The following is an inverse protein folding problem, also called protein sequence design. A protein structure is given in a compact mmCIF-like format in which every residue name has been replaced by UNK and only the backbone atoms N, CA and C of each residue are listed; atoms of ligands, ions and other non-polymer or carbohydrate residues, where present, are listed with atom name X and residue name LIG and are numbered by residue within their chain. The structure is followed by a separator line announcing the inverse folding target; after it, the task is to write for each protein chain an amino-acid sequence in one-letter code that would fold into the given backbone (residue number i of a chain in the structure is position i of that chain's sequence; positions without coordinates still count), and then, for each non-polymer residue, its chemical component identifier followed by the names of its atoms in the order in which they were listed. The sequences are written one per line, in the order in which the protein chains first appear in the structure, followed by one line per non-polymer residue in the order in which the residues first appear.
data_IF_231956762063
#
_entry.id   IF_231956762063
#
_cell.length_a   1.000
_cell.length_b   1.000
_cell.length_c   1.000
_cell.angle_alpha   90.00
_cell.angle_beta   90.00
_cell.angle_gamma   90.00
#
_symmetry.space_group_name_H-M   'P 1'
#
loop_
_entity.id
_entity.type
_entity.pdbx_description
1 polymer ?
#
# COMPACT_ATOMS: atom_id res chain seq x y z
N UNK A 1 6.09 8.27 -15.42
CA UNK A 1 6.91 7.66 -15.00
C UNK A 1 6.60 7.07 -13.29
N UNK A 2 6.26 8.08 -12.10
CA UNK A 2 6.09 7.68 -11.29
C UNK A 2 4.48 6.72 -10.46
N UNK A 3 3.88 7.69 -11.24
CA UNK A 3 2.25 6.89 -11.73
C UNK A 3 2.57 5.58 -11.64
N UNK A 4 3.14 5.07 -12.69
CA UNK A 4 3.11 3.96 -13.24
C UNK A 4 4.03 2.65 -12.20
N UNK A 5 5.42 3.70 -11.71
CA UNK A 5 5.61 2.84 -10.52
C UNK A 5 5.22 2.73 -9.18
N UNK A 6 3.96 3.29 -9.42
CA UNK A 6 3.31 3.74 -8.22
C UNK A 6 2.17 2.37 -8.21
N UNK A 7 1.98 2.66 -9.40
CA UNK A 7 0.65 1.35 -9.57
C UNK A 7 1.20 -0.09 -9.96
N UNK A 8 2.42 -0.24 -10.61
CA UNK A 8 3.36 -1.59 -10.42
C UNK A 8 3.71 -2.08 -9.12
N UNK A 9 4.19 -0.86 -8.03
CA UNK A 9 3.95 -1.49 -6.46
C UNK A 9 2.76 -2.28 -6.06
N UNK A 10 1.79 -1.54 -6.14
CA UNK A 10 0.64 -2.01 -5.88
C UNK A 10 0.02 -3.36 -6.26
N UNK A 11 0.43 -3.75 -7.56
CA UNK A 11 0.22 -4.71 -8.17
C UNK A 11 0.85 -5.86 -8.08
N UNK A 12 2.48 -5.46 -6.87
CA UNK A 12 3.13 -6.68 -6.52
C UNK A 12 2.36 -7.11 -4.79
N UNK A 13 2.09 -5.96 -4.38
CA UNK A 13 1.69 -6.20 -2.13
C UNK A 13 -0.09 -6.83 -2.79
N UNK A 14 -0.61 -6.01 -3.19
CA UNK A 14 -2.20 -6.35 -3.41
C UNK A 14 -2.42 -8.17 -3.41
N UNK A 15 -1.72 -8.20 -4.30
CA UNK A 15 -2.32 -10.06 -4.26
C UNK A 15 -1.62 -10.61 -3.17
N UNK A 16 -0.51 -10.79 -2.52
CA UNK A 16 0.05 -10.73 -1.02
C UNK A 16 -0.78 -10.78 -0.09
N UNK A 17 -1.29 -9.33 0.01
CA UNK A 17 -2.25 -9.11 1.23
C UNK A 17 -3.52 -9.76 1.35
N UNK A 18 -3.80 -10.29 0.04
CA UNK A 18 -5.85 -10.86 -0.27
C UNK A 18 -4.98 -12.30 0.06
N UNK A 19 -3.64 -12.76 -0.52
CA UNK A 19 -3.33 -14.28 -0.12
C UNK A 19 -3.58 -15.02 1.09
N UNK A 20 -3.14 -13.72 2.30
CA UNK A 20 -3.49 -14.08 3.32
C UNK A 20 -4.27 -13.22 4.40
N UNK A 21 -5.38 -12.85 3.80
CA UNK A 21 -6.30 -12.23 4.30
C UNK A 21 -7.06 -12.97 5.51
N UNK A 22 -6.92 -12.92 6.42
CA UNK A 22 -7.97 -13.80 7.23
C UNK A 22 -8.64 -12.72 8.15
N UNK A 23 -8.98 -11.88 7.34
CA UNK A 23 -10.46 -10.54 7.88
C UNK A 23 -9.54 -9.31 8.67
N UNK A 24 -8.25 -9.69 9.24
CA UNK A 24 -8.09 -8.55 10.06
C UNK A 24 -7.44 -7.52 9.06
N UNK A 25 -6.99 -7.48 7.64
CA UNK A 25 -6.29 -6.39 6.86
C UNK A 25 -7.34 -6.34 6.20
N UNK A 26 -8.44 -6.27 6.23
CA UNK A 26 -9.63 -6.00 5.45
C UNK A 26 -9.67 -4.75 4.73
N UNK A 27 -9.73 -3.84 5.77
CA UNK A 27 -9.53 -2.64 5.38
C UNK A 27 -8.81 -1.80 4.58
N UNK A 28 -7.15 -2.20 5.57
CA UNK A 28 -6.15 -1.64 4.28
C UNK A 28 -5.87 -1.99 3.18
N UNK A 29 -6.50 -3.49 2.46
CA UNK A 29 -6.66 -3.80 1.53
C UNK A 29 -7.65 -2.89 0.57
N UNK A 30 -9.09 -2.42 0.99
CA UNK A 30 -9.77 -1.72 0.48
C UNK A 30 -9.04 -0.43 0.55
N UNK A 31 -8.75 0.59 1.00
CA UNK A 31 -7.86 1.46 0.70
C UNK A 31 -6.72 1.29 -0.72
N UNK A 32 -5.71 0.41 -0.10
CA UNK A 32 -5.02 0.18 -1.60
C UNK A 32 -5.72 -0.44 -2.36
N UNK A 33 -6.60 -0.78 -2.76
CA UNK A 33 -8.00 -0.94 -3.99
C UNK A 33 -8.09 0.38 -4.45
N UNK A 34 -8.46 0.94 -3.64
CA UNK A 34 -8.76 2.43 -3.99
C UNK A 34 -7.50 3.11 -4.37
N UNK A 35 -6.56 3.18 -3.81
CA UNK A 35 -5.72 3.88 -4.36
C UNK A 35 -5.07 3.07 -5.61
N UNK A 36 -5.22 2.13 -5.83
CA UNK A 36 -5.34 1.67 -7.35
C UNK A 36 -5.81 1.93 -8.70
N UNK A 37 -7.41 2.21 -8.55
CA UNK A 37 -8.46 2.73 -8.83
C UNK A 37 -8.24 4.29 -9.31
N UNK A 38 -7.80 4.74 -8.05
CA UNK A 38 -7.49 6.11 -8.62
C UNK A 38 -6.63 6.53 -9.50
N UNK A 39 -5.33 5.49 -9.37
CA UNK A 39 -4.36 5.48 -9.99
C UNK A 39 -4.57 5.22 -11.63
N UNK A 40 -5.16 4.10 -11.95
CA UNK A 40 -5.71 3.83 -13.24
C UNK A 40 -6.80 4.54 -13.88
N UNK A 41 -7.76 5.16 -13.38
CA UNK A 41 -8.52 6.31 -13.81
C UNK A 41 -7.74 7.66 -14.10
N UNK A 42 -6.72 8.05 -13.68
CA UNK A 42 -6.44 8.90 -13.68
C UNK A 42 -6.24 10.35 -13.28
N UNK A 43 -6.90 9.63 -11.67
CA UNK A 43 -7.58 10.78 -10.80
C UNK A 43 -6.65 11.81 -10.53
N UNK A 44 -7.10 13.33 -9.48
CA UNK A 44 -6.46 14.45 -9.52
C UNK A 44 -5.42 13.94 -8.13
N UNK A 45 -3.99 14.55 -8.17
CA UNK A 45 -3.13 14.73 -6.53
C UNK A 45 -3.91 15.09 -5.77
N UNK A 46 -4.78 15.29 -5.54
CA UNK A 46 -6.05 15.62 -4.25
C UNK A 46 -6.37 14.45 -3.76
N UNK A 47 -7.13 13.80 -4.95
CA UNK A 47 -7.68 12.35 -4.72
C UNK A 47 -6.29 10.96 -3.92
N UNK A 48 -5.40 11.18 -4.42
CA UNK A 48 -4.16 10.26 -4.05
C UNK A 48 -3.64 11.07 -2.92
N UNK A 49 -3.82 11.97 -2.44
CA UNK A 49 -3.34 12.47 -1.28
C UNK A 49 -4.40 12.31 -0.13
N UNK A 50 -5.86 12.11 -0.16
CA UNK A 50 -6.02 11.87 0.33
C UNK A 50 -6.27 10.31 0.82
N UNK A 51 -6.21 9.36 -0.01
CA UNK A 51 -6.21 7.89 0.23
C UNK A 51 -4.43 8.03 0.95
N UNK A 52 -3.26 8.46 0.62
CA UNK A 52 -2.15 8.48 1.10
C UNK A 52 -2.44 9.35 2.97
N UNK A 53 -3.12 9.82 2.85
CA UNK A 53 -3.11 10.99 4.25
C UNK A 53 -4.04 9.24 5.45
N UNK A 54 -4.58 8.79 4.91
CA UNK A 54 -5.44 7.67 5.89
C UNK A 54 -4.42 6.33 5.48
N UNK A 55 -3.87 6.00 4.59
CA UNK A 55 -2.71 4.87 4.94
C UNK A 55 -1.64 5.22 5.51
N UNK A 56 -1.22 5.99 5.35
CA UNK A 56 0.07 7.30 6.29
C UNK A 56 -0.01 8.22 7.04
N UNK A 57 -1.01 7.98 8.02
CA UNK A 57 -1.39 9.31 8.93
C UNK A 57 -0.13 9.20 9.92
N UNK A 58 0.31 10.49 10.40
CA UNK A 58 1.60 10.86 11.51
C UNK A 58 1.28 10.11 12.54
N UNK A 59 0.02 9.44 13.32
CA UNK A 59 0.27 8.63 14.23
C UNK A 59 -0.93 7.45 14.46
N UNK A 60 -0.06 6.63 13.70
CA UNK A 60 -0.86 5.07 13.63
C UNK A 60 -2.10 5.46 12.32
N UNK A 61 -1.39 4.65 11.82
CA UNK A 61 -2.31 4.38 10.07
C UNK A 61 -2.70 3.18 9.60
N UNK A 62 -2.84 2.81 8.72
CA UNK A 62 -3.39 1.48 7.84
C UNK A 62 -2.91 1.16 7.12
N UNK A 63 -1.61 1.72 6.93
CA UNK A 63 -0.53 1.14 6.76
C UNK A 63 0.36 -0.51 6.80
N UNK A 64 -0.03 -1.04 8.35
CA UNK A 64 0.31 -1.64 9.28
C UNK A 64 -0.49 -2.61 8.41
N UNK A 65 0.39 -3.71 7.84
CA UNK A 65 0.21 -4.74 6.87
C UNK A 65 0.41 -6.05 7.03
N UNK A 66 0.35 -6.10 8.57
CA UNK A 66 0.65 -7.17 9.28
C UNK A 66 0.13 -8.82 9.19
N UNK A 67 0.68 -9.39 8.18
CA UNK A 67 -0.66 -10.70 7.91
C UNK A 67 0.34 -12.09 9.15
N UNK A 68 -0.57 -12.87 9.57
CA UNK A 68 -0.69 -13.56 10.62
C UNK A 68 -0.86 -14.87 9.71
N UNK A 69 0.01 -15.84 10.30
CA UNK A 69 0.76 -17.51 9.98
C UNK A 69 1.19 -18.26 11.34
N UNK A 70 0.49 -19.41 11.35
CA UNK A 70 0.75 -20.31 12.48
C UNK A 70 2.53 -20.91 12.08
N UNK A 71 2.88 -20.90 11.33
CA UNK A 71 4.74 -21.09 10.77
C UNK A 71 5.15 -20.03 11.26
N UNK A 72 6.15 -19.70 11.98
CA UNK A 72 7.36 -18.45 12.05
C UNK A 72 8.08 -18.33 10.97
N UNK A 73 8.59 -19.16 10.47
CA UNK A 73 9.64 -18.93 8.92
C UNK A 73 8.65 -18.19 7.97
N UNK A 74 7.73 -19.06 7.77
CA UNK A 74 6.65 -18.39 6.99
C UNK A 74 6.29 -16.95 7.03
N UNK A 75 5.67 -16.75 8.04
CA UNK A 75 5.14 -15.65 8.47
C UNK A 75 5.77 -14.39 8.59
N UNK A 76 7.50 -14.87 9.04
CA UNK A 76 8.47 -14.01 8.78
C UNK A 76 8.44 -13.67 7.62
N UNK A 77 9.33 -14.39 6.63
CA UNK A 77 9.35 -14.37 5.14
C UNK A 77 8.60 -13.65 4.53
N UNK A 78 6.99 -13.95 4.95
CA UNK A 78 5.65 -12.99 4.12
C UNK A 78 5.95 -11.87 4.41
N UNK A 79 5.87 -11.60 5.66
CA UNK A 79 5.86 -9.97 6.57
C UNK A 79 7.41 -9.10 6.03
N UNK A 80 8.22 -9.49 6.12
CA UNK A 80 9.44 -8.90 5.36
C UNK A 80 9.28 -8.72 3.87
N UNK A 81 8.85 -9.40 2.95
CA UNK A 81 8.47 -9.09 1.54
C UNK A 81 7.14 -7.84 1.51
N UNK A 82 6.16 -8.44 2.48
CA UNK A 82 5.26 -6.92 2.66
C UNK A 82 5.83 -5.30 2.79
N UNK A 83 6.49 -5.94 3.86
CA UNK A 83 7.39 -4.55 4.35
C UNK A 83 8.06 -3.87 3.50
N UNK A 84 8.80 -4.85 2.83
CA UNK A 84 9.70 -4.30 1.24
C UNK A 84 8.91 -3.29 0.21
N UNK A 85 7.54 -3.68 0.07
CA UNK A 85 6.92 -3.09 -0.64
C UNK A 85 6.09 -1.75 -0.32
N UNK A 86 5.68 -2.25 0.98
CA UNK A 86 5.18 -1.20 2.08
C UNK A 86 5.96 0.15 1.99
N UNK A 87 7.18 -0.26 2.50
CA UNK A 87 7.98 1.40 2.29
C UNK A 87 8.34 1.70 0.58
N UNK A 88 8.84 0.81 -0.27
CA UNK A 88 8.71 1.10 -1.22
C UNK A 88 7.23 1.87 -1.98
N UNK A 89 6.11 1.84 -1.54
CA UNK A 89 4.86 2.29 -1.67
C UNK A 89 4.74 4.06 -0.83
N UNK A 90 5.55 3.52 -0.04
CA UNK A 90 5.83 5.01 1.07
C UNK A 90 6.57 5.98 0.04
N UNK A 91 7.67 5.75 0.07
CA UNK A 91 8.32 6.17 -0.69
C UNK A 91 8.02 7.23 -2.20
N UNK A 92 7.34 6.58 -3.31
CA UNK A 92 6.58 6.76 -4.20
C UNK A 92 5.45 8.01 -4.31
N UNK A 93 5.09 7.65 -2.92
CA UNK A 93 3.57 8.65 -2.58
C UNK A 93 4.40 9.76 -2.33
N UNK A 94 5.37 9.95 -1.41
CA UNK A 94 5.94 11.18 -0.94
C UNK A 94 6.73 11.81 -2.20
N UNK A 95 7.17 10.84 -3.46
CA UNK A 95 7.73 11.64 -4.61
C UNK A 95 7.11 12.51 -5.54
N UNK A 96 5.91 11.68 -5.56
CA UNK A 96 4.62 12.39 -6.54
C UNK A 96 4.20 13.69 -5.49
N UNK A 97 4.16 13.87 -4.44
CA UNK A 97 3.97 15.21 -3.72
C UNK A 97 5.07 16.41 -3.98
N UNK A 98 6.12 16.04 -4.39
CA UNK A 98 7.78 16.63 -4.32
C UNK A 98 7.50 17.27 -5.97
N UNK A 99 6.43 16.68 -6.80
CA UNK A 99 6.49 16.98 -8.39
C UNK A 99 5.64 18.29 -8.77
N UNK A 100 5.30 19.11 -8.08
CA UNK A 100 4.63 19.88 -8.30
C UNK A 100 4.30 21.40 -7.08
N UNK A 101 5.73 21.04 -6.59
CA UNK A 101 6.03 22.61 -5.13
C UNK A 101 7.19 23.07 -6.03
#
# INVERSE_FOLDING_TARGET
MKRKELLDNIKLILPLLNQYNDGTIHVQISFLQGLECALENGDSLPTIREIKDILYPPRGGLSDFSVWKNDYLERLKINEEIEAYNNRLWELLNQIENLES
#
